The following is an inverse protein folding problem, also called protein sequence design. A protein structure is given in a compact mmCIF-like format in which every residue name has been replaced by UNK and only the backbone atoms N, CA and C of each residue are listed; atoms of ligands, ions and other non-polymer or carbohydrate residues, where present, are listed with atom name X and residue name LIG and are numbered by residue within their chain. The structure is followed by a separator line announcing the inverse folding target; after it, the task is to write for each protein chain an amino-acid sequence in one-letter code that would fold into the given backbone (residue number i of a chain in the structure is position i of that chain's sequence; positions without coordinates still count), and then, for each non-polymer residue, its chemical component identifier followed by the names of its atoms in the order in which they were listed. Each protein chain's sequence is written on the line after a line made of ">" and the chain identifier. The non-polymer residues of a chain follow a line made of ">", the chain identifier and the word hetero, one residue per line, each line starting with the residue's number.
data_IF_539092584360
#
_entry.id   IF_539092584360
#
_cell.length_a   1.000
_cell.length_b   1.000
_cell.length_c   1.000
_cell.angle_alpha   90.00
_cell.angle_beta   90.00
_cell.angle_gamma   90.00
#
_symmetry.space_group_name_H-M   'P 1'
#
loop_
_entity.id
_entity.type
_entity.pdbx_description
1 polymer ?
#
# COMPACT_ATOMS: atom_id res chain seq x y z
N UNK A 1 -19.41 32.05 58.98
CA UNK A 1 -19.32 32.71 57.07
C UNK A 1 -18.42 31.64 56.49
N UNK A 2 -19.24 30.65 56.15
CA UNK A 2 -19.11 29.44 55.46
C UNK A 2 -18.60 29.45 53.86
N UNK A 3 -17.54 29.65 53.42
CA UNK A 3 -17.26 29.88 52.06
C UNK A 3 -17.56 28.07 51.25
N UNK A 4 -18.79 28.23 50.01
CA UNK A 4 -19.04 27.26 49.60
C UNK A 4 -17.73 27.01 48.36
N UNK A 5 -16.86 26.71 47.75
CA UNK A 5 -16.06 26.02 46.93
C UNK A 5 -16.69 25.40 46.03
N UNK A 6 -16.81 25.82 44.80
CA UNK A 6 -17.66 25.27 43.82
C UNK A 6 -16.22 24.54 42.86
N UNK A 7 -16.56 23.69 42.77
CA UNK A 7 -15.60 22.41 41.93
C UNK A 7 -16.12 22.33 40.87
N UNK A 8 -15.49 22.76 39.66
CA UNK A 8 -15.79 23.13 38.32
C UNK A 8 -15.25 22.08 37.90
N UNK A 9 -16.29 20.39 37.41
CA UNK A 9 -16.18 19.67 36.79
C UNK A 9 -16.08 20.00 35.21
N UNK A 10 -14.64 19.99 34.88
CA UNK A 10 -14.32 19.87 33.05
C UNK A 10 -14.75 18.81 33.11
N UNK A 11 -16.02 18.18 32.57
CA UNK A 11 -16.68 17.34 31.68
C UNK A 11 -15.43 17.20 30.13
N UNK A 12 -14.65 16.55 30.23
CA UNK A 12 -13.68 16.53 28.60
C UNK A 12 -14.85 15.47 28.52
N UNK A 13 -15.25 15.89 27.26
CA UNK A 13 -15.95 15.27 26.12
C UNK A 13 -15.21 14.47 25.30
N UNK A 14 -14.64 13.02 25.24
CA UNK A 14 -13.62 12.64 24.53
C UNK A 14 -14.84 12.14 22.94
N UNK A 15 -14.95 12.49 22.13
CA UNK A 15 -15.12 12.45 20.68
C UNK A 15 -15.28 11.21 20.71
N UNK A 16 -15.85 10.36 19.68
CA UNK A 16 -15.11 9.14 19.28
C UNK A 16 -14.72 9.50 17.86
N UNK A 17 -13.06 9.46 18.22
CA UNK A 17 -12.21 9.39 16.92
C UNK A 17 -12.54 8.10 15.70
N UNK A 18 -13.90 8.78 15.31
CA UNK A 18 -13.76 7.58 13.57
C UNK A 18 -12.50 7.34 12.91
N UNK A 19 -11.34 7.04 13.71
CA UNK A 19 -10.58 6.29 12.51
C UNK A 19 -10.90 5.80 11.58
N UNK A 20 -10.86 6.46 10.45
CA UNK A 20 -11.13 5.69 8.94
C UNK A 20 -9.91 5.25 9.01
N UNK A 21 -9.11 4.13 8.72
CA UNK A 21 -8.02 3.78 8.56
C UNK A 21 -8.51 3.11 7.45
N UNK A 22 -8.01 3.20 5.95
CA UNK A 22 -7.69 2.49 4.69
C UNK A 22 -7.86 1.38 4.64
N UNK A 23 -8.87 0.21 4.55
CA UNK A 23 -8.27 -1.04 4.08
C UNK A 23 -7.82 -1.43 2.81
N UNK A 24 -7.42 -2.61 2.45
CA UNK A 24 -7.45 -3.44 1.27
C UNK A 24 -7.35 -4.74 1.59
N UNK A 25 -7.53 -5.23 0.43
CA UNK A 25 -7.66 -6.98 0.39
C UNK A 25 -7.84 -7.01 -1.08
N UNK A 26 -6.94 -8.70 -1.52
CA UNK A 26 -7.18 -8.77 -2.75
C UNK A 26 -7.84 -10.42 -2.86
N UNK A 27 -8.78 -10.01 -3.98
CA UNK A 27 -10.11 -11.03 -4.38
C UNK A 27 -9.37 -12.43 -4.80
N UNK A 28 -8.41 -12.31 -5.02
CA UNK A 28 -6.87 -13.51 -5.70
C UNK A 28 -6.82 -14.09 -4.31
N UNK A 29 -6.42 -13.85 -3.30
CA UNK A 29 -6.12 -14.60 -2.36
C UNK A 29 -5.70 -14.10 -1.15
N UNK A 30 -5.86 -14.80 0.51
CA UNK A 30 -5.88 -14.01 1.48
C UNK A 30 -5.01 -13.84 1.92
N UNK A 31 -4.72 -12.56 3.38
CA UNK A 31 -3.57 -12.25 3.85
C UNK A 31 -3.02 -12.95 4.21
N UNK A 32 -1.44 -13.66 4.42
CA UNK A 32 -0.92 -14.49 4.15
C UNK A 32 -0.98 -15.80 3.63
N UNK A 33 -1.76 -15.61 2.78
CA UNK A 33 -1.25 -17.36 1.89
C UNK A 33 -0.75 -16.91 0.51
N UNK A 34 -1.07 -17.95 -0.13
CA UNK A 34 0.13 -18.21 -1.57
C UNK A 34 -0.78 -17.09 -2.65
N UNK A 35 0.17 -16.25 -2.91
CA UNK A 35 -0.43 -15.68 -4.77
C UNK A 35 -0.42 -16.34 -5.85
N UNK A 36 -1.79 -16.62 -6.41
CA UNK A 36 -1.65 -17.23 -7.97
C UNK A 36 -0.69 -17.15 -8.58
N UNK A 37 -0.18 -18.34 -9.28
CA UNK A 37 1.15 -18.63 -10.47
C UNK A 37 0.91 -17.46 -11.39
N UNK A 38 -0.20 -17.25 -12.10
CA UNK A 38 -0.69 -16.10 -12.83
C UNK A 38 0.59 -14.38 -12.33
N UNK A 39 0.23 -14.43 -11.30
CA UNK A 39 0.13 -12.77 -10.96
C UNK A 39 2.09 -12.86 -11.38
N UNK A 40 2.67 -13.78 -10.58
CA UNK A 40 4.07 -13.96 -10.56
C UNK A 40 4.99 -13.61 -11.80
N UNK A 41 6.30 -13.42 -11.90
CA UNK A 41 6.71 -12.94 -13.10
C UNK A 41 6.78 -14.33 -14.46
N UNK A 42 7.39 -13.92 -15.68
CA UNK A 42 7.25 -14.94 -16.63
C UNK A 42 7.98 -16.25 -16.67
N UNK A 43 9.80 -15.37 -15.93
CA UNK A 43 10.30 -16.71 -15.62
C UNK A 43 9.78 -17.41 -14.46
N UNK A 44 9.18 -17.35 -13.38
CA UNK A 44 8.23 -18.59 -12.80
C UNK A 44 7.23 -18.78 -12.93
N UNK A 45 6.88 -18.77 -14.62
CA UNK A 45 6.01 -19.32 -15.41
C UNK A 45 4.49 -18.54 -14.84
N UNK A 46 4.53 -17.54 -14.49
CA UNK A 46 3.61 -16.56 -14.29
C UNK A 46 3.37 -15.74 -15.51
N UNK A 47 2.01 -15.04 -15.37
CA UNK A 47 1.84 -14.39 -16.74
C UNK A 47 1.96 -12.59 -16.51
N UNK A 48 2.64 -11.98 -15.86
CA UNK A 48 2.77 -10.77 -14.78
C UNK A 48 1.49 -9.79 -15.41
N UNK A 49 0.92 -10.58 -14.35
CA UNK A 49 -0.65 -9.97 -14.23
C UNK A 49 -0.57 -9.02 -12.78
N UNK A 50 -1.12 -7.89 -13.01
CA UNK A 50 -1.09 -7.30 -11.43
C UNK A 50 -1.95 -7.87 -10.67
N UNK A 51 -1.37 -7.69 -9.48
CA UNK A 51 -2.37 -8.07 -8.41
C UNK A 51 -3.52 -7.67 -8.18
N UNK A 52 -4.80 -7.52 -8.47
CA UNK A 52 -6.08 -7.16 -8.01
C UNK A 52 -6.51 -6.63 -7.03
N UNK A 53 -6.72 -5.40 -6.32
CA UNK A 53 -6.96 -4.90 -5.21
C UNK A 53 -8.39 -4.27 -4.59
N UNK A 54 -8.94 -4.27 -3.62
CA UNK A 54 -9.62 -3.82 -3.51
C UNK A 54 -9.46 -2.47 -2.10
N UNK A 55 -9.98 -1.44 -2.00
CA UNK A 55 -10.03 -0.25 -1.14
C UNK A 55 -11.16 -0.19 -0.44
N UNK A 56 -11.45 -0.17 0.77
CA UNK A 56 -12.45 0.37 1.54
C UNK A 56 -12.51 1.29 2.96
N UNK A 57 -13.08 2.09 3.34
CA UNK A 57 -12.50 2.48 4.42
C UNK A 57 -11.81 4.07 4.41
N UNK A 58 -11.71 4.39 3.31
CA UNK A 58 -10.86 5.75 2.96
C UNK A 58 -10.93 6.49 3.66
N UNK A 59 -10.45 7.55 4.14
CA UNK A 59 -10.71 8.56 4.99
C UNK A 59 -11.28 9.91 4.02
N UNK A 60 -12.82 10.47 4.18
CA UNK A 60 -12.92 11.69 3.50
C UNK A 60 -12.13 12.72 3.55
N UNK A 61 -11.27 12.90 4.38
CA UNK A 61 -9.98 14.11 4.33
C UNK A 61 -8.61 13.29 2.94
N UNK A 62 -8.76 12.17 2.63
CA UNK A 62 -7.54 11.75 1.72
C UNK A 62 -8.03 12.40 0.62
N UNK A 63 -6.66 12.69 -0.10
CA UNK A 63 -6.69 13.58 -1.43
C UNK A 63 -6.36 12.46 -2.43
N UNK A 64 -5.47 11.41 -2.37
CA UNK A 64 -4.73 10.43 -2.85
C UNK A 64 -4.45 9.11 -1.78
N UNK A 65 -4.58 8.05 -2.87
CA UNK A 65 -4.19 6.52 -2.25
C UNK A 65 -2.40 6.64 -3.38
N UNK A 66 -1.58 6.23 -2.30
CA UNK A 66 -0.46 5.24 -2.90
C UNK A 66 -0.57 3.89 -3.12
N UNK A 67 -0.33 2.98 -3.60
CA UNK A 67 -0.22 1.94 -3.44
C UNK A 67 1.45 1.25 -3.51
N UNK A 68 1.80 0.75 -3.09
CA UNK A 68 3.36 -0.28 -2.87
C UNK A 68 3.67 -1.41 -2.51
N UNK A 69 3.63 -2.53 -3.92
CA UNK A 69 4.20 -3.89 -3.57
C UNK A 69 5.87 -3.66 -3.54
N UNK A 70 6.21 -4.40 -2.71
CA UNK A 70 7.69 -4.91 -1.89
C UNK A 70 8.25 -6.40 -1.68
N UNK A 71 9.27 -6.45 -1.80
CA UNK A 71 9.58 -8.07 -1.55
C UNK A 71 10.89 -7.14 -0.08
N UNK A 72 10.68 -7.64 0.90
CA UNK A 72 11.64 -7.69 1.94
C UNK A 72 12.51 -9.13 2.02
N UNK A 73 12.18 -10.16 1.64
CA UNK A 73 13.23 -11.21 1.35
C UNK A 73 14.28 -11.01 0.16
N UNK A 74 14.20 -10.51 -0.75
CA UNK A 74 14.98 -10.33 -2.10
C UNK A 74 16.20 -9.39 -1.29
N UNK A 75 15.98 -8.77 0.11
CA UNK A 75 17.52 -8.12 0.37
C UNK A 75 18.68 -9.62 0.41
N UNK A 76 18.11 -11.01 0.97
CA UNK A 76 19.13 -11.85 0.88
C UNK A 76 19.59 -11.97 -0.21
N UNK A 77 19.41 -12.03 -1.47
CA UNK A 77 19.81 -12.47 -2.81
C UNK A 77 20.03 -10.88 -3.43
N UNK A 78 19.64 -10.20 -3.18
CA UNK A 78 19.76 -8.78 -4.06
C UNK A 78 20.36 -7.70 -3.10
N UNK A 79 20.53 -7.82 -1.66
CA UNK A 79 21.41 -6.79 -1.42
C UNK A 79 19.84 -5.88 -0.54
N UNK A 80 19.36 -5.97 -0.97
CA UNK A 80 18.28 -4.87 -0.74
C UNK A 80 16.36 -4.87 -1.02
N UNK A 81 15.40 -5.02 0.02
CA UNK A 81 14.24 -5.04 -0.71
C UNK A 81 13.88 -4.28 -2.04
N UNK A 82 13.14 -5.39 -2.57
CA UNK A 82 13.24 -5.15 -3.95
C UNK A 82 11.62 -4.68 -3.98
N UNK A 83 11.50 -3.57 -4.99
CA UNK A 83 9.71 -2.75 -5.07
C UNK A 83 9.36 -3.10 -6.60
N UNK A 84 8.25 -3.59 -6.40
CA UNK A 84 7.54 -4.45 -7.63
C UNK A 84 6.74 -3.62 -8.23
N UNK A 85 5.90 -2.73 -7.51
CA UNK A 85 5.02 -1.76 -7.86
C UNK A 85 5.02 -0.46 -7.16
N UNK A 86 4.69 0.61 -8.02
CA UNK A 86 4.32 1.74 -6.96
C UNK A 86 3.35 2.50 -7.94
N UNK A 87 1.83 2.81 -7.44
CA UNK A 87 1.18 3.80 -7.67
C UNK A 87 1.00 4.91 -6.65
N UNK A 88 1.14 6.35 -7.55
CA UNK A 88 0.91 7.35 -6.42
C UNK A 88 -0.18 8.04 -7.26
N UNK A 89 -1.26 9.14 -6.40
CA UNK A 89 -2.18 9.91 -7.09
C UNK A 89 -3.74 8.78 -7.44
N UNK A 90 -3.89 7.28 -6.96
CA UNK A 90 -5.08 7.10 -6.96
C UNK A 90 -6.04 7.81 -6.69
N UNK A 91 -7.01 8.29 -7.25
CA UNK A 91 -8.39 8.75 -6.63
C UNK A 91 -8.81 8.24 -5.19
N UNK A 92 -9.10 9.18 -4.22
CA UNK A 92 -9.51 8.46 -2.62
C UNK A 92 -10.72 7.77 -2.94
N UNK A 93 -11.60 7.79 -3.87
CA UNK A 93 -12.85 7.22 -4.29
C UNK A 93 -13.14 6.03 -5.10
N UNK A 94 -11.81 5.31 -5.48
CA UNK A 94 -11.48 4.15 -6.02
C UNK A 94 -11.54 3.02 -5.59
N UNK A 95 -12.49 2.19 -5.63
CA UNK A 95 -12.93 1.11 -4.64
C UNK A 95 -12.05 -0.03 -5.31
N UNK A 96 -11.33 -0.32 -6.17
CA UNK A 96 -10.59 -1.62 -6.66
C UNK A 96 -9.93 -1.05 -8.08
N UNK A 97 -8.78 -1.93 -8.02
CA UNK A 97 -8.15 -2.04 -9.41
C UNK A 97 -8.43 -3.11 -9.54
N UNK A 98 -8.13 -3.63 -10.76
CA UNK A 98 -8.20 -5.08 -11.71
C UNK A 98 -6.38 -4.91 -12.22
N UNK A 99 -7.17 -6.84 -12.29
CA UNK A 99 -6.18 -7.23 -12.82
C UNK A 99 -5.78 -7.25 -14.37
N UNK A 100 -4.51 -6.37 -14.87
CA UNK A 100 -4.08 -5.95 -16.24
C UNK A 100 -2.71 -6.13 -16.19
N UNK A 101 -2.55 -6.89 -17.73
CA UNK A 101 -0.82 -6.91 -18.09
C UNK A 101 -0.08 -5.77 -17.53
N UNK A 102 1.34 -6.11 -17.32
CA UNK A 102 2.21 -5.45 -16.43
C UNK A 102 1.69 -3.84 -15.92
N UNK A 103 0.47 -4.13 -14.96
CA UNK A 103 -0.15 -3.17 -14.24
C UNK A 103 -0.62 -1.65 -14.93
N UNK A 104 -0.91 -1.99 -16.23
CA UNK A 104 -1.51 -0.55 -16.72
C UNK A 104 -3.00 -0.52 -16.24
N UNK A 105 -3.30 0.02 -15.64
CA UNK A 105 -4.63 0.26 -14.55
C UNK A 105 -4.84 1.12 -15.02
N UNK A 106 -4.46 2.09 -15.72
CA UNK A 106 -5.30 3.54 -16.26
C UNK A 106 -5.65 4.85 -15.46
N UNK A 107 -5.30 4.20 -13.98
CA UNK A 107 -5.63 5.11 -12.87
C UNK A 107 -4.30 5.49 -12.12
N UNK A 108 -4.23 6.68 -11.33
CA UNK A 108 -2.83 7.04 -10.74
C UNK A 108 -1.42 7.25 -11.52
N UNK A 109 -0.45 7.70 -10.95
CA UNK A 109 0.92 7.61 -11.96
C UNK A 109 1.36 6.33 -11.33
N UNK A 110 1.93 5.69 -12.40
CA UNK A 110 2.82 4.94 -12.20
C UNK A 110 4.85 5.79 -12.11
N UNK A 111 5.02 4.53 -10.76
CA UNK A 111 5.91 5.26 -10.27
C UNK A 111 7.65 4.12 -10.75
N UNK A 112 8.75 4.49 -10.33
CA UNK A 112 9.78 3.45 -11.17
C UNK A 112 9.81 2.64 -9.66
N UNK A 113 9.86 1.16 -9.85
CA UNK A 113 10.09 -0.14 -9.77
C UNK A 113 11.60 -0.52 -9.39
N UNK A 114 11.94 -1.42 -9.29
CA UNK A 114 13.45 -1.65 -8.33
C UNK A 114 14.26 -1.79 -9.41
N UNK A 115 13.36 -2.16 -10.78
CA UNK A 115 14.24 -2.61 -12.39
C UNK A 115 13.83 -1.08 -13.42
N UNK A 116 13.28 0.33 -12.64
CA UNK A 116 13.66 1.58 -13.60
C UNK A 116 12.35 1.46 -13.95
N UNK A 117 11.77 0.63 -14.18
CA UNK A 117 10.43 0.29 -15.03
C UNK A 117 9.20 1.09 -14.35
N UNK A 118 8.34 1.50 -14.78
CA UNK A 118 7.19 2.01 -14.88
C UNK A 118 5.95 0.87 -14.55
N UNK A 119 5.98 -0.22 -14.89
CA UNK A 119 5.26 -1.52 -14.95
C UNK A 119 5.36 -2.12 -13.56
N UNK A 120 4.17 -3.29 -13.34
CA UNK A 120 4.36 -4.40 -12.84
C UNK A 120 4.94 -4.64 -12.63
N UNK A 121 5.81 -5.84 -12.11
CA UNK A 121 6.95 -6.95 -12.15
C UNK A 121 6.75 -8.01 -11.36
N UNK A 122 5.71 -8.82 -11.68
CA UNK A 122 5.52 -10.24 -10.40
C UNK A 122 6.12 -10.58 -9.63
N UNK A 123 6.29 -11.34 -8.51
CA UNK A 123 6.81 -11.60 -7.64
C UNK A 123 7.43 -12.92 -8.53
N UNK A 124 9.16 -12.70 -8.22
CA UNK A 124 9.97 -13.36 -9.14
C UNK A 124 11.22 -14.34 -8.70
N UNK A 125 11.04 -15.07 -7.03
CA UNK A 125 11.89 -15.61 -6.10
C UNK A 125 13.17 -16.23 -7.34
N UNK A 126 14.29 -16.38 -6.96
CA UNK A 126 15.17 -17.20 -7.59
C UNK A 126 14.92 -18.82 -7.16
N UNK A 127 14.91 -18.73 -5.91
CA UNK A 127 14.95 -20.41 -5.38
C UNK A 127 13.79 -20.48 -3.86
N UNK A 128 13.84 -19.82 -3.59
CA UNK A 128 12.65 -19.95 -1.97
C UNK A 128 11.43 -19.61 -2.14
N UNK A 129 10.75 -19.69 -1.03
CA UNK A 129 9.29 -18.73 -1.25
C UNK A 129 10.16 -17.48 -0.48
N UNK A 130 9.60 -16.15 -0.96
CA UNK A 130 9.42 -14.97 -0.41
C UNK A 130 7.97 -14.36 -0.18
N UNK A 131 7.90 -13.82 0.99
CA UNK A 131 7.12 -13.01 1.29
C UNK A 131 7.13 -11.50 0.48
N UNK A 132 5.65 -10.83 -0.13
CA UNK A 132 5.50 -9.83 -0.97
C UNK A 132 4.58 -9.47 0.12
N UNK A 133 5.09 -7.65 0.30
CA UNK A 133 4.18 -6.92 1.13
C UNK A 133 3.26 -5.95 0.47
N UNK A 134 1.74 -5.72 0.13
CA UNK A 134 1.03 -4.86 -0.24
C UNK A 134 0.27 -4.36 0.16
N UNK A 135 0.50 -2.17 0.33
CA UNK A 135 0.41 -1.85 1.23
C UNK A 135 -0.19 -0.41 0.70
N UNK A 136 -1.24 -0.11 0.96
CA UNK A 136 -2.03 1.63 0.87
C UNK A 136 -1.56 2.36 1.56
N UNK A 137 -1.81 3.62 1.12
CA UNK A 137 -1.04 4.51 2.19
C UNK A 137 -2.75 5.94 1.52
N UNK A 138 -3.41 6.60 2.38
CA UNK A 138 -4.27 7.34 2.19
C UNK A 138 -3.65 8.66 2.93
N UNK A 139 -3.71 9.57 1.41
CA UNK A 139 -2.82 11.08 2.12
C UNK A 139 -3.57 12.05 1.89
N UNK A 140 -3.34 13.00 2.91
CA UNK A 140 -4.07 14.55 2.70
C UNK A 140 -3.65 15.21 1.89
N UNK A 141 -2.77 15.04 0.44
CA UNK A 141 -2.33 15.46 -0.52
C UNK A 141 -2.17 14.57 -1.88
N UNK A 142 -2.10 15.29 -3.03
CA UNK A 142 -1.94 14.83 -4.12
C UNK A 142 -0.35 15.17 -4.21
N UNK A 143 0.59 13.85 -5.13
CA UNK A 143 1.93 13.95 -4.92
C UNK A 143 2.43 14.51 -6.35
N UNK A 144 1.45 14.52 -7.32
CA UNK A 144 1.27 14.92 -8.55
C UNK A 144 2.97 14.58 -9.70
N UNK A 145 3.41 13.64 -8.77
CA UNK A 145 4.78 12.89 -9.35
C UNK A 145 5.08 11.67 -9.75
N UNK A 146 4.96 11.30 -11.00
CA UNK A 146 6.26 9.59 -10.94
C UNK A 146 7.19 9.46 -9.39
N UNK A 147 6.96 8.91 -8.74
CA UNK A 147 8.01 7.86 -7.70
C UNK A 147 9.06 7.33 -8.22
N UNK A 148 10.35 7.53 -7.85
CA UNK A 148 11.60 6.58 -7.67
C UNK A 148 10.98 5.18 -7.30
N UNK A 149 11.83 4.03 -7.19
CA UNK A 149 11.82 2.90 -6.36
C UNK A 149 11.62 3.49 -4.83
N UNK A 150 10.42 3.43 -3.95
CA UNK A 150 10.97 3.85 -3.12
C UNK A 150 10.25 2.38 -2.13
N UNK A 151 11.00 1.62 -0.86
CA UNK A 151 10.45 0.94 -0.21
C UNK A 151 9.31 1.38 0.84
N UNK A 152 8.20 0.78 1.29
CA UNK A 152 7.36 0.89 2.45
C UNK A 152 7.55 2.16 3.51
N UNK A 153 8.84 1.37 3.72
CA UNK A 153 9.77 1.70 5.01
C UNK A 153 10.15 3.50 4.31
N UNK A 154 10.88 3.34 3.48
CA UNK A 154 11.57 4.89 3.26
C UNK A 154 10.25 5.36 2.47
N UNK A 155 9.16 5.62 2.18
CA UNK A 155 7.70 6.04 1.82
C UNK A 155 7.23 6.49 3.30
N UNK A 156 7.12 5.92 3.99
CA UNK A 156 7.35 6.29 5.58
C UNK A 156 7.63 7.37 5.86
N UNK A 157 9.00 7.18 6.23
CA UNK A 157 9.41 8.14 6.53
C UNK A 157 9.83 9.38 5.94
N UNK A 158 9.65 9.33 4.37
CA UNK A 158 9.49 10.43 3.71
C UNK A 158 8.46 11.71 3.67
N UNK A 159 6.99 10.69 3.53
CA UNK A 159 5.85 11.12 3.93
C UNK A 159 5.12 10.78 4.78
N UNK A 160 5.66 10.81 5.75
CA UNK A 160 4.99 10.72 7.58
C UNK A 160 3.98 11.76 8.10
N UNK A 161 4.41 12.85 7.48
CA UNK A 161 3.04 14.12 7.79
C UNK A 161 2.05 14.41 6.56
N UNK A 162 2.30 13.70 5.57
CA UNK A 162 1.08 13.81 4.54
C UNK A 162 0.48 12.50 5.00
N UNK A 163 0.72 11.16 5.62
CA UNK A 163 -0.10 9.94 5.66
C UNK A 163 -1.32 9.91 6.52
N UNK A 164 -2.36 10.01 6.24
CA UNK A 164 -3.18 9.83 7.00
C UNK A 164 -3.46 8.33 7.58
N UNK A 165 -3.48 7.53 7.23
CA UNK A 165 -3.43 6.35 7.66
C UNK A 165 -2.87 4.53 6.59
N UNK A 166 -2.64 3.77 7.00
CA UNK A 166 -1.85 2.56 6.12
C UNK A 166 -2.43 1.44 6.47
N UNK A 167 -2.54 0.53 5.36
CA UNK A 167 -2.75 -0.95 5.48
C UNK A 167 -2.17 -1.58 4.96
N UNK A 168 -1.44 -2.89 5.63
CA UNK A 168 -0.32 -3.76 4.83
C UNK A 168 -0.99 -5.33 4.82
N UNK A 169 -0.86 -5.72 3.48
CA UNK A 169 -1.69 -7.13 3.58
C UNK A 169 -0.26 -7.92 2.72
N UNK A 170 -0.02 -8.70 3.00
CA UNK A 170 1.08 -10.03 2.41
C UNK A 170 0.94 -11.33 1.85
N UNK A 171 1.29 -11.44 1.08
CA UNK A 171 1.41 -13.19 0.09
C UNK A 171 2.54 -13.75 0.08
N UNK A 172 2.31 -14.66 -0.39
CA UNK A 172 3.36 -16.03 -0.61
C UNK A 172 3.90 -16.23 -1.95
N UNK A 173 4.71 -16.35 -2.50
CA UNK A 173 5.31 -16.83 -3.71
C UNK A 173 6.45 -17.42 -3.92
N UNK A 174 6.44 -18.77 -4.63
CA UNK A 174 7.87 -19.27 -4.42
C UNK A 174 7.78 -19.50 -6.71
#
# INVERSE_FOLDING_TARGET
>A
LTMLKFLSVILLSLLPINAFAIEINSPAFKNGEKIPKKYGCKYNGGKNISIPINFSKVSKDAQSIVLIIDDPDAKKVAGKTWVHWILSDIPPETKYLDEVKDGKVGIGIAGKNSDRSKKYVGPCPPKNEHQYNIKAYSLNTKLEKSLKALTQKKFEKLYENEIISSFMISGKFK
#
